data_IF_458429267078
#
_entry.id   IF_458429267078
#
_cell.length_a   1.000
_cell.length_b   1.000
_cell.length_c   1.000
_cell.angle_alpha   90.00
_cell.angle_beta   90.00
_cell.angle_gamma   90.00
#
_symmetry.space_group_name_H-M   'P 1'
#
loop_
_entity.id
_entity.type
_entity.pdbx_description
1 polymer ?
#
# COMPACT_ATOMS: atom_id res chain seq x y z
N UNK A 1 10.44 -5.32 20.48
CA UNK A 1 9.36 -5.96 19.34
C UNK A 1 9.89 -5.47 18.06
N UNK A 2 9.95 -6.54 16.94
CA UNK A 2 10.95 -5.94 15.38
C UNK A 2 10.45 -4.51 15.11
N UNK A 3 11.40 -3.72 14.57
CA UNK A 3 11.40 -2.27 14.04
C UNK A 3 10.88 -1.99 13.10
N UNK A 4 9.89 -1.70 12.65
CA UNK A 4 9.71 -0.92 11.00
C UNK A 4 10.56 -0.22 10.07
N UNK A 5 11.22 -0.58 9.63
CA UNK A 5 12.18 -0.42 8.69
C UNK A 5 11.51 1.09 7.85
N UNK A 6 10.34 0.84 7.35
CA UNK A 6 9.90 1.89 6.36
C UNK A 6 9.81 3.42 7.10
N UNK A 7 9.55 3.29 8.33
CA UNK A 7 9.42 4.39 9.00
C UNK A 7 10.69 5.08 9.58
N UNK A 8 11.70 4.24 9.88
CA UNK A 8 13.24 4.55 9.67
C UNK A 8 13.86 5.02 8.33
N UNK A 9 13.38 4.52 7.09
CA UNK A 9 13.45 4.66 6.04
C UNK A 9 13.14 6.11 5.80
N UNK A 10 11.61 6.30 6.26
CA UNK A 10 10.89 8.11 5.95
C UNK A 10 11.86 8.84 7.17
N UNK A 11 12.04 8.36 8.09
CA UNK A 11 13.12 9.55 9.23
C UNK A 11 14.05 9.55 8.08
N UNK A 12 14.67 9.13 7.38
CA UNK A 12 16.40 9.45 7.19
C UNK A 12 15.87 10.01 5.55
N UNK A 13 14.79 10.24 4.89
CA UNK A 13 14.44 10.81 3.66
C UNK A 13 14.34 10.04 2.51
N UNK A 14 15.10 7.99 2.71
CA UNK A 14 14.91 7.40 1.86
C UNK A 14 13.67 6.92 1.08
N UNK A 15 13.65 6.67 -0.02
CA UNK A 15 12.68 6.33 -0.65
C UNK A 15 12.41 4.79 -0.36
N UNK A 16 10.84 4.24 -0.58
CA UNK A 16 10.64 3.08 -0.21
C UNK A 16 10.18 2.55 -1.37
N UNK A 17 10.74 1.50 -1.89
CA UNK A 17 10.57 0.61 -3.08
C UNK A 17 9.24 -0.52 -2.56
N UNK A 18 8.09 -0.48 -3.01
CA UNK A 18 7.50 -1.48 -2.88
C UNK A 18 6.72 -2.39 -3.67
N UNK A 19 6.38 -3.83 -3.23
CA UNK A 19 6.09 -4.84 -4.31
C UNK A 19 4.63 -5.03 -4.01
N UNK A 20 3.70 -5.46 -5.55
CA UNK A 20 2.14 -5.32 -4.90
C UNK A 20 1.92 -7.27 -5.26
N UNK A 21 1.31 -7.68 -4.25
CA UNK A 21 0.65 -9.01 -4.09
C UNK A 21 -0.70 -9.53 -4.76
N UNK A 22 -0.87 -10.13 -5.86
CA UNK A 22 -2.47 -10.51 -6.34
C UNK A 22 -2.39 -11.72 -6.12
N UNK A 23 -1.80 -12.55 -6.59
CA UNK A 23 -1.71 -13.60 -6.59
C UNK A 23 -1.82 -14.72 -5.56
N UNK A 24 -2.52 -15.29 -4.95
CA UNK A 24 -3.00 -15.75 -3.99
C UNK A 24 -2.40 -17.49 -3.35
N UNK A 25 -0.82 -17.02 -3.31
CA UNK A 25 -0.22 -18.18 -3.29
C UNK A 25 1.16 -17.77 -2.66
N UNK A 26 1.20 -18.25 -0.71
CA UNK A 26 2.65 -18.74 -0.06
C UNK A 26 3.71 -18.47 -0.98
N UNK A 27 3.62 -19.16 -2.11
CA UNK A 27 5.03 -19.16 -2.49
C UNK A 27 5.63 -17.78 -3.89
N UNK A 28 4.65 -17.84 -4.45
CA UNK A 28 4.55 -16.70 -5.01
C UNK A 28 4.89 -15.36 -4.51
N UNK A 29 4.58 -14.93 -3.27
CA UNK A 29 4.70 -13.93 -2.35
C UNK A 29 6.45 -14.35 -1.77
N UNK A 30 6.82 -15.73 -1.76
CA UNK A 30 8.00 -15.73 -1.32
C UNK A 30 9.11 -15.22 -2.76
N UNK A 31 9.15 -15.74 -3.86
CA UNK A 31 9.45 -15.51 -5.00
C UNK A 31 9.65 -14.05 -5.31
N UNK A 32 8.14 -13.32 -4.65
CA UNK A 32 8.56 -11.71 -4.98
C UNK A 32 9.36 -11.16 -3.82
N UNK A 33 9.56 -11.74 -2.47
CA UNK A 33 9.69 -11.23 -1.34
C UNK A 33 11.51 -10.94 -1.47
N UNK A 34 12.13 -12.22 -2.40
CA UNK A 34 13.78 -12.67 -2.45
C UNK A 34 14.61 -10.96 -3.05
N UNK A 35 13.73 -10.39 -4.38
CA UNK A 35 14.46 -9.42 -4.56
C UNK A 35 14.18 -8.13 -3.83
N UNK A 36 15.00 -7.23 -3.86
CA UNK A 36 15.42 -6.30 -3.09
C UNK A 36 14.61 -5.23 -2.78
N UNK A 37 12.93 -5.91 -2.48
CA UNK A 37 11.99 -4.56 -1.95
C UNK A 37 12.19 -4.53 -0.61
N UNK A 38 11.92 -2.91 -0.47
CA UNK A 38 11.58 -2.09 1.12
C UNK A 38 10.51 -2.93 1.56
N UNK A 39 9.59 -3.28 1.10
CA UNK A 39 8.57 -3.37 1.39
C UNK A 39 7.22 -4.53 0.11
N UNK A 40 6.86 -5.80 0.87
CA UNK A 40 5.44 -6.13 -0.49
C UNK A 40 4.05 -5.79 0.60
N UNK A 41 3.13 -5.17 -0.37
CA UNK A 41 1.50 -5.25 -0.09
C UNK A 41 1.09 -6.46 -0.51
N UNK A 42 -0.10 -7.03 0.59
CA UNK A 42 -1.09 -7.88 -0.04
C UNK A 42 -1.93 -7.24 -0.19
N UNK A 43 -2.22 -7.10 -1.72
CA UNK A 43 -3.90 -6.53 -1.67
C UNK A 43 -4.76 -7.15 -1.89
N UNK A 44 -5.72 -7.21 -1.01
CA UNK A 44 -7.36 -8.29 -0.70
C UNK A 44 -7.79 -7.32 -1.00
N UNK A 45 -8.09 -6.18 -1.59
CA UNK A 45 -9.50 -5.02 -2.03
C UNK A 45 -10.04 -5.71 -3.29
N UNK A 46 -8.81 -6.12 -3.74
CA UNK A 46 -9.31 -6.56 -5.22
C UNK A 46 -8.92 -7.68 -5.63
N UNK A 47 -9.66 -9.01 -6.44
CA UNK A 47 -8.93 -9.89 -6.98
C UNK A 47 -9.12 -11.07 -5.88
N UNK A 48 -8.55 -11.76 -5.86
CA UNK A 48 -8.66 -13.45 -5.35
C UNK A 48 -7.83 -13.74 -4.05
N UNK A 49 -7.55 -12.77 -3.17
CA UNK A 49 -6.70 -12.81 -2.29
C UNK A 49 -7.73 -12.53 -0.92
N UNK A 50 -8.25 -14.00 -0.22
CA UNK A 50 -8.73 -13.75 1.47
C UNK A 50 -7.79 -14.08 2.11
N UNK A 51 -8.15 -13.74 3.51
CA UNK A 51 -7.43 -14.07 5.11
C UNK A 51 -6.57 -15.35 4.88
N UNK A 52 -7.29 -16.11 4.33
CA UNK A 52 -6.03 -17.58 4.63
C UNK A 52 -5.12 -17.47 3.75
N UNK A 53 -5.11 -17.09 2.31
CA UNK A 53 -3.89 -16.38 1.49
C UNK A 53 -3.01 -15.30 2.12
N UNK A 54 -4.05 -14.54 2.50
CA UNK A 54 -2.54 -13.49 3.02
C UNK A 54 -2.23 -14.02 4.08
N UNK A 55 -2.36 -14.64 5.30
CA UNK A 55 -1.57 -14.91 6.13
C UNK A 55 -0.49 -16.02 5.81
N UNK A 56 -0.67 -16.26 4.61
CA UNK A 56 0.39 -18.11 3.98
C UNK A 56 1.00 -16.93 3.36
N UNK A 57 1.04 -15.50 2.79
CA UNK A 57 1.69 -14.39 1.94
C UNK A 57 2.11 -14.19 3.42
N UNK A 58 2.22 -13.63 4.29
CA UNK A 58 2.57 -12.89 5.86
C UNK A 58 3.76 -13.83 6.06
N UNK A 59 3.50 -15.33 6.24
CA UNK A 59 4.52 -16.47 6.83
C UNK A 59 5.76 -16.49 5.80
N UNK A 60 5.26 -16.65 3.97
CA UNK A 60 6.43 -16.58 3.41
C UNK A 60 7.20 -15.47 3.46
N UNK A 61 6.55 -13.90 3.15
CA UNK A 61 7.25 -13.02 3.30
C UNK A 61 8.35 -12.68 4.75
N UNK A 62 8.08 -13.40 5.45
CA UNK A 62 8.18 -13.69 6.94
C UNK A 62 10.05 -14.00 6.73
N UNK A 63 10.01 -15.21 5.80
CA UNK A 63 11.03 -15.38 6.07
C UNK A 63 12.67 -14.77 5.06
N UNK A 64 12.00 -13.93 5.10
CA UNK A 64 12.86 -12.36 4.31
C UNK A 64 13.06 -11.00 4.85
N UNK A 65 13.87 -10.32 4.69
CA UNK A 65 13.93 -9.16 5.52
C UNK A 65 12.88 -7.83 4.94
N UNK A 66 11.80 -8.31 3.76
CA UNK A 66 11.17 -7.16 3.34
C UNK A 66 9.76 -6.90 4.45
N UNK A 67 9.48 -5.68 4.68
CA UNK A 67 8.37 -5.23 5.40
C UNK A 67 6.97 -5.72 5.09
N UNK A 68 5.97 -6.77 5.95
CA UNK A 68 4.82 -7.27 4.90
C UNK A 68 3.72 -5.80 4.84
N UNK A 69 3.35 -5.62 3.99
CA UNK A 69 1.79 -4.62 4.07
C UNK A 69 0.64 -5.02 3.90
N UNK A 70 -0.49 -4.81 3.92
CA UNK A 70 -2.10 -5.44 3.16
C UNK A 70 -2.41 -3.98 2.85
N UNK A 71 -3.15 -3.98 1.87
CA UNK A 71 -4.62 -3.06 1.34
C UNK A 71 -5.29 -3.80 1.75
N UNK A 72 -6.69 -3.35 2.54
CA UNK A 72 -7.35 -4.21 3.12
C UNK A 72 -8.99 -4.11 2.49
N UNK A 73 -9.68 -4.85 2.31
CA UNK A 73 -10.94 -4.57 1.48
C UNK A 73 -11.69 -3.29 1.19
N UNK A 74 -11.68 -3.12 2.50
CA UNK A 74 -12.47 -1.69 3.03
C UNK A 74 -12.48 -1.42 4.50
N UNK A 75 -12.52 -0.30 4.84
CA UNK A 75 -12.60 -0.14 6.62
C UNK A 75 -13.78 -0.31 7.37
N UNK A 76 -13.01 -1.44 7.41
CA UNK A 76 -13.68 -2.45 8.30
C UNK A 76 -12.78 -2.86 9.42
N UNK A 77 -13.76 -2.55 10.44
CA UNK A 77 -12.20 -2.80 11.90
C UNK A 77 -11.69 -4.30 12.14
N UNK A 78 -12.78 -4.99 12.06
CA UNK A 78 -12.79 -6.78 12.24
C UNK A 78 -11.53 -6.99 11.33
N UNK A 79 -11.47 -6.60 9.94
CA UNK A 79 -10.18 -7.30 9.12
C UNK A 79 -9.30 -6.55 9.39
N UNK A 80 -9.14 -4.77 9.38
CA UNK A 80 -8.13 -4.33 9.66
C UNK A 80 -7.27 -5.04 11.37
N UNK A 81 -8.19 -5.52 12.24
CA UNK A 81 -7.23 -6.00 13.66
C UNK A 81 -7.04 -7.50 13.03
N UNK A 82 -7.61 -8.14 12.49
CA UNK A 82 -6.90 -9.69 11.65
C UNK A 82 -6.02 -9.55 11.16
N UNK A 83 -5.82 -8.64 10.34
CA UNK A 83 -4.55 -8.79 9.41
C UNK A 83 -3.36 -8.85 10.13
N UNK A 84 -3.55 -7.17 11.16
CA UNK A 84 -2.70 -6.81 11.94
C UNK A 84 -2.02 -7.98 12.98
N UNK A 85 -2.99 -9.03 13.21
CA UNK A 85 -2.88 -9.88 14.14
C UNK A 85 -2.25 -11.17 13.56
N UNK A 86 -2.30 -11.66 11.89
CA UNK A 86 -1.66 -12.39 11.19
C UNK A 86 -0.21 -11.28 11.28
N UNK A 87 0.02 -10.12 11.63
CA UNK A 87 1.30 -9.96 11.50
C UNK A 87 2.02 -9.19 10.19
N UNK A 88 0.95 -8.52 9.76
CA UNK A 88 0.96 -7.75 9.21
C UNK A 88 1.63 -6.34 9.93
N UNK A 89 2.65 -5.33 9.08
CA UNK A 89 3.42 -4.35 9.88
C UNK A 89 2.75 -3.08 9.36
N UNK A 90 1.89 -2.77 8.70
CA UNK A 90 1.44 -1.51 7.77
C UNK A 90 0.04 -1.94 6.87
N UNK A 91 -0.87 -1.27 6.96
CA UNK A 91 -2.32 -1.31 6.31
C UNK A 91 -2.75 0.45 5.70
N UNK A 92 -3.18 -0.15 4.07
CA UNK A 92 -3.53 0.71 3.14
C UNK A 92 -5.05 0.58 3.56
N UNK A 93 -5.44 1.54 3.78
CA UNK A 93 -6.74 1.77 4.20
C UNK A 93 -7.92 2.32 2.61
N UNK A 94 -8.28 1.78 1.83
CA UNK A 94 -9.31 1.95 0.56
C UNK A 94 -9.80 3.25 0.76
N UNK A 95 -10.81 4.06 -0.09
CA UNK A 95 -12.02 4.83 0.34
C UNK A 95 -12.20 5.47 1.26
N UNK A 96 -11.06 6.20 1.65
CA UNK A 96 -11.23 7.42 2.66
C UNK A 96 -11.32 8.40 2.99
N UNK A 97 -12.52 9.03 2.61
CA UNK A 97 -13.42 10.33 2.34
C UNK A 97 -13.22 11.21 2.91
N UNK A 98 -13.24 10.95 4.47
CA UNK A 98 -13.77 12.17 5.03
C UNK A 98 -12.45 11.71 6.78
N UNK A 99 -12.38 12.53 7.47
CA UNK A 99 -12.04 12.73 9.19
C UNK A 99 -12.60 11.87 10.17
N UNK A 100 -13.65 11.27 9.76
CA UNK A 100 -14.17 10.12 10.73
C UNK A 100 -13.86 8.90 10.28
N UNK A 101 -13.88 8.72 8.74
CA UNK A 101 -13.25 7.28 7.91
C UNK A 101 -11.83 6.97 9.02
N UNK A 102 -11.02 8.36 8.29
CA UNK A 102 -9.44 8.07 8.48
C UNK A 102 -9.47 7.91 10.25
N UNK A 103 -10.16 8.24 10.89
CA UNK A 103 -10.22 8.36 12.17
C UNK A 103 -10.14 6.97 12.51
N UNK A 104 -11.87 6.08 12.32
CA UNK A 104 -12.03 5.37 12.25
C UNK A 104 -11.25 3.37 12.42
N UNK A 105 -10.63 4.22 11.13
CA UNK A 105 -9.50 3.17 10.55
C UNK A 105 -7.62 3.41 11.67
N UNK A 106 -8.15 4.71 11.77
CA UNK A 106 -6.61 4.37 12.64
C UNK A 106 -7.09 3.94 13.70
N UNK A 107 -7.78 4.52 14.54
CA UNK A 107 -8.22 3.85 15.89
C UNK A 107 -8.80 1.98 16.03
N UNK A 108 -9.17 1.42 14.33
CA UNK A 108 -8.97 -0.22 14.72
C UNK A 108 -7.47 -0.42 14.23
N UNK A 109 -6.80 0.22 13.86
CA UNK A 109 -5.45 0.07 14.63
C UNK A 109 -4.66 -0.10 15.68
N UNK A 110 -4.92 0.59 16.29
CA UNK A 110 -4.56 1.08 17.80
C UNK A 110 -5.05 0.37 18.97
N UNK A 111 -4.34 -0.22 20.12
CA UNK A 111 -4.79 -0.77 21.36
C UNK A 111 -5.66 0.24 22.25
N UNK A 112 -6.43 0.57 22.69
CA UNK A 112 -6.75 1.10 24.10
C UNK A 112 -5.43 1.94 24.48
N UNK A 113 -5.78 3.09 25.36
CA UNK A 113 -6.57 4.02 25.20
C UNK A 113 -6.79 5.02 24.38
N UNK A 114 -6.20 4.91 23.03
CA UNK A 114 -5.37 5.67 21.53
C UNK A 114 -6.42 4.77 20.95
N UNK A 115 -6.86 3.68 20.65
CA UNK A 115 -7.96 3.12 19.85
C UNK A 115 -8.82 1.71 20.62
N UNK A 116 -9.50 1.51 19.50
CA UNK A 116 -10.20 0.02 20.33
C UNK A 116 -9.92 -1.38 19.41
N UNK A 117 -8.72 -1.28 19.02
CA UNK A 117 -8.17 -2.58 18.47
C UNK A 117 -8.39 -3.27 19.80
N UNK A 118 -8.73 -4.77 19.44
CA UNK A 118 -9.16 -5.85 20.17
C UNK A 118 -7.54 -6.81 20.64
N UNK A 119 -7.72 -7.35 21.56
CA UNK A 119 -6.14 -7.67 22.08
C UNK A 119 -6.26 -9.06 21.66
N UNK A 120 -5.29 -9.74 20.65
CA UNK A 120 -5.32 -11.13 20.08
C UNK A 120 -4.05 -11.30 19.28
N UNK A 121 -3.17 -10.71 19.29
CA UNK A 121 -1.82 -10.78 18.07
C UNK A 121 -0.89 -12.05 18.15
N UNK A 122 -1.72 -13.86 17.84
CA UNK A 122 -1.25 -14.47 17.92
C UNK A 122 -0.07 -15.11 17.00
N UNK A 123 0.06 -14.19 15.73
CA UNK A 123 1.40 -14.11 15.15
C UNK A 123 1.87 -12.93 14.77
N UNK A 124 0.92 -11.93 15.41
CA UNK A 124 2.43 -10.51 15.39
C UNK A 124 3.09 -10.86 16.55
N UNK A 125 3.23 -11.50 17.72
CA UNK A 125 3.69 -12.28 19.17
C UNK A 125 4.55 -12.83 17.83
N UNK A 126 4.23 -13.99 17.36
CA UNK A 126 5.56 -14.77 16.87
C UNK A 126 6.33 -14.19 15.76
N UNK A 127 5.82 -13.07 15.05
CA UNK A 127 6.93 -11.85 13.85
C UNK A 127 7.35 -11.11 14.31
N UNK A 128 6.83 -10.25 15.35
CA UNK A 128 7.05 -8.94 16.10
C UNK A 128 7.86 -9.21 17.57
N UNK A 129 7.51 -10.22 18.20
CA UNK A 129 8.33 -10.30 19.51
C UNK A 129 7.24 -9.83 20.60
N UNK A 130 7.68 -10.41 21.69
CA UNK A 130 6.82 -10.82 22.99
C UNK A 130 6.19 -9.35 23.51
N UNK A 131 6.86 -8.58 23.45
CA UNK A 131 6.70 -6.82 23.76
C UNK A 131 5.86 -6.52 22.97
N UNK A 132 5.07 -6.85 21.63
CA UNK A 132 4.61 -6.21 20.39
C UNK A 132 3.65 -5.46 20.90
N UNK A 133 2.62 -5.74 21.58
CA UNK A 133 1.72 -4.93 22.46
C UNK A 133 2.06 -3.57 22.46
N UNK A 134 3.27 -3.92 23.24
CA UNK A 134 3.77 -2.75 24.23
C UNK A 134 4.25 -1.29 22.76
N UNK A 135 4.38 -1.96 21.47
CA UNK A 135 5.10 -1.06 20.60
C UNK A 135 4.50 -1.12 19.16
N UNK A 136 3.61 -2.02 19.31
CA UNK A 136 2.88 -1.89 17.98
C UNK A 136 2.13 -0.59 17.41
N UNK A 137 1.70 0.65 18.52
CA UNK A 137 1.16 1.40 18.12
C UNK A 137 2.07 2.36 17.31
N UNK A 138 3.17 2.13 17.47
CA UNK A 138 4.31 2.89 17.04
C UNK A 138 4.98 2.39 15.74
N UNK A 139 4.83 1.18 15.51
CA UNK A 139 5.58 0.51 14.59
C UNK A 139 4.50 -0.14 13.58
N UNK A 140 3.17 -0.50 13.76
CA UNK A 140 2.14 -0.31 12.74
C UNK A 140 2.47 1.20 11.70
N UNK A 141 2.30 0.41 10.22
CA UNK A 141 1.99 2.12 9.41
C UNK A 141 0.84 1.83 9.20
N UNK A 142 -0.35 3.07 9.11
CA UNK A 142 -1.57 3.57 9.10
C UNK A 142 -1.35 4.50 7.57
N UNK A 143 -1.75 3.91 6.54
CA UNK A 143 -1.86 5.03 5.32
C UNK A 143 -3.37 4.79 5.21
N UNK A 144 -4.35 5.92 4.50
CA UNK A 144 -5.52 6.47 4.06
C UNK A 144 -5.19 6.45 2.71
N UNK A 145 -5.97 5.35 1.71
CA UNK A 145 -6.21 6.17 0.44
C UNK A 145 -6.80 7.05 -0.17
N UNK A 146 -6.53 8.22 -0.52
CA UNK A 146 -6.82 9.35 -1.36
C UNK A 146 -7.43 9.45 -2.70
N UNK A 147 -8.61 8.75 -3.12
CA UNK A 147 -8.98 8.10 -4.39
C UNK A 147 -10.19 8.88 -5.00
N UNK A 148 -11.29 9.45 -3.77
CA UNK A 148 -12.47 9.79 -3.98
C UNK A 148 -12.74 11.17 -4.19
N UNK A 149 -13.73 12.11 -4.64
CA UNK A 149 -13.93 13.48 -5.20
C UNK A 149 -14.48 14.48 -3.27
N UNK A 150 -14.97 13.25 -2.72
CA UNK A 150 -15.12 13.17 -1.77
C UNK A 150 -13.41 13.64 -0.76
N UNK A 151 -12.47 12.52 -1.09
CA UNK A 151 -11.66 12.90 0.00
C UNK A 151 -10.89 14.01 -0.47
N UNK A 152 -10.73 14.58 -2.07
CA UNK A 152 -9.93 15.73 -2.45
C UNK A 152 -10.70 17.12 -1.74
N UNK A 153 -12.39 16.88 -1.52
CA UNK A 153 -12.70 18.17 -0.89
C UNK A 153 -12.16 18.02 0.71
N UNK A 154 -12.41 17.01 1.16
CA UNK A 154 -12.13 16.80 2.76
C UNK A 154 -10.57 16.60 2.91
N UNK A 155 -9.86 16.55 1.96
CA UNK A 155 -8.03 16.49 2.33
C UNK A 155 -6.87 17.22 3.78
N UNK A 156 -7.66 18.40 3.77
CA UNK A 156 -6.90 18.66 5.23
C UNK A 156 -7.75 18.20 6.34
N UNK A 157 -9.02 17.85 6.06
CA UNK A 157 -9.21 17.00 7.49
C UNK A 157 -8.59 15.72 7.90
N UNK A 158 -8.44 15.27 7.02
CA UNK A 158 -8.10 13.44 7.05
C UNK A 158 -6.85 13.81 7.08
N UNK A 159 -6.17 14.16 6.68
CA UNK A 159 -4.63 14.72 6.97
C UNK A 159 -4.41 14.98 8.09
N UNK A 160 -5.22 15.93 9.10
CA UNK A 160 -4.76 16.23 10.00
C UNK A 160 -5.57 15.21 11.46
N UNK A 161 -5.94 13.65 10.86
CA UNK A 161 -6.17 12.83 11.53
C UNK A 161 -5.01 12.15 12.47
N UNK A 162 -5.42 12.75 13.75
CA UNK A 162 -4.18 11.99 15.15
C UNK A 162 -3.74 10.62 14.75
N UNK A 163 -2.12 10.36 14.85
CA UNK A 163 -1.88 8.98 14.66
C UNK A 163 -1.74 7.87 13.07
N UNK A 164 -2.29 9.25 12.25
CA UNK A 164 -2.46 8.84 10.85
C UNK A 164 -1.01 8.84 10.72
N UNK A 165 -0.23 7.84 10.00
CA UNK A 165 1.03 7.86 9.59
C UNK A 165 1.40 8.69 8.31
N UNK A 166 0.56 8.48 7.32
CA UNK A 166 0.57 9.07 5.99
C UNK A 166 -0.69 9.13 4.85
N UNK A 167 -0.53 8.91 3.77
CA UNK A 167 -1.16 8.57 2.80
C UNK A 167 -0.93 7.43 1.40
N UNK A 168 -1.84 7.21 0.99
CA UNK A 168 -1.39 6.69 -0.09
C UNK A 168 -2.87 6.74 -1.18
N UNK A 169 -2.03 6.89 -2.92
CA UNK A 169 -2.94 7.63 -3.92
C UNK A 169 -2.68 6.52 -4.80
N UNK A 170 -4.14 5.93 -5.11
CA UNK A 170 -4.72 5.28 -6.03
C UNK A 170 -4.96 5.84 -6.89
N UNK A 171 -4.24 6.27 -8.25
CA UNK A 171 -4.22 7.29 -9.40
C UNK A 171 -5.42 6.71 -10.13
N UNK A 172 -5.71 5.25 -10.49
CA UNK A 172 -6.82 5.30 -11.25
C UNK A 172 -8.59 5.47 -10.68
N UNK A 173 -8.56 5.41 -9.82
CA UNK A 173 -9.54 5.26 -8.92
C UNK A 173 -9.98 6.88 -8.66
N UNK A 174 -8.73 7.65 -8.41
CA UNK A 174 -8.78 9.11 -8.46
C UNK A 174 -9.53 9.88 -9.91
N UNK A 175 -9.05 9.40 -11.01
CA UNK A 175 -8.89 9.92 -12.37
C UNK A 175 -10.24 9.77 -12.06
N UNK A 176 -10.91 8.50 -12.16
CA UNK A 176 -12.71 8.09 -12.56
C UNK A 176 -13.20 8.87 -11.25
N UNK A 177 -12.73 9.14 -10.40
CA UNK A 177 -13.42 10.35 -9.00
C UNK A 177 -13.56 11.93 -9.83
N UNK A 178 -12.82 12.29 -10.35
CA UNK A 178 -12.60 13.29 -10.89
C UNK A 178 -13.20 13.45 -12.61
N UNK A 179 -13.75 12.24 -13.57
CA UNK A 179 -14.32 12.14 -14.75
C UNK A 179 -12.95 12.04 -15.33
N UNK A 180 -11.93 11.48 -15.27
CA UNK A 180 -11.14 11.55 -16.26
C UNK A 180 -10.69 9.80 -16.67
N UNK A 181 -10.38 9.53 -17.76
CA UNK A 181 -9.94 8.17 -17.86
C UNK A 181 -8.72 7.18 -17.12
N UNK A 182 -9.16 6.12 -16.12
CA UNK A 182 -8.25 5.93 -15.36
C UNK A 182 -6.93 5.00 -15.97
N UNK A 183 -6.01 5.16 -15.28
CA UNK A 183 -4.43 4.73 -15.64
C UNK A 183 -3.44 5.27 -14.17
N UNK A 184 -2.69 4.51 -14.12
CA UNK A 184 -1.40 4.66 -13.14
C UNK A 184 -0.68 5.68 -13.31
N UNK A 185 0.04 5.97 -14.27
CA UNK A 185 0.93 7.09 -14.63
C UNK A 185 -0.02 8.33 -15.65
N UNK A 186 -0.24 9.10 -14.70
CA UNK A 186 -0.83 10.01 -15.24
C UNK A 186 0.63 11.50 -15.92
N UNK A 187 0.01 12.01 -17.15
CA UNK A 187 1.00 13.09 -18.00
C UNK A 187 1.07 13.95 -17.09
N UNK A 188 1.86 15.29 -16.94
CA UNK A 188 1.77 16.25 -16.17
C UNK A 188 0.58 17.43 -16.53
N UNK A 189 0.07 17.30 -17.64
CA UNK A 189 -0.93 17.98 -18.13
C UNK A 189 -2.45 17.64 -17.60
N UNK A 190 -2.61 16.49 -16.43
CA UNK A 190 -4.16 16.22 -16.65
C UNK A 190 -4.36 16.87 -15.12
N UNK A 191 -5.91 16.98 -15.06
CA UNK A 191 -6.09 17.04 -13.39
C UNK A 191 -5.89 16.51 -12.43
N UNK A 192 -5.73 15.41 -13.18
CA UNK A 192 -5.52 13.86 -11.94
C UNK A 192 -3.62 14.29 -11.51
N UNK A 193 -3.04 14.77 -12.68
CA UNK A 193 -1.49 15.16 -12.31
C UNK A 193 -1.66 16.29 -11.05
N UNK A 194 -2.28 17.36 -11.05
CA UNK A 194 -2.44 18.34 -10.64
C UNK A 194 -2.90 18.17 -8.71
N UNK A 195 -3.89 16.96 -9.39
CA UNK A 195 -4.29 16.43 -7.45
C UNK A 195 -3.42 15.63 -7.08
N UNK A 196 -2.76 15.20 -7.60
CA UNK A 196 -1.93 14.00 -6.85
C UNK A 196 -0.39 14.61 -6.33
N UNK A 197 -0.33 15.80 -7.18
CA UNK A 197 0.69 16.87 -7.00
C UNK A 197 -0.19 17.52 -5.29
N UNK A 198 -1.17 18.34 -5.78
CA UNK A 198 -1.73 18.86 -4.58
C UNK A 198 -1.72 18.15 -3.38
N UNK A 199 -1.86 16.48 -3.13
CA UNK A 199 -2.28 15.86 -2.13
C UNK A 199 -0.63 15.41 -1.92
N UNK A 200 0.18 15.62 -2.50
CA UNK A 200 1.78 14.97 -2.21
C UNK A 200 1.85 16.12 -1.20
N UNK A 201 1.85 17.78 -1.67
CA UNK A 201 2.30 18.84 -0.83
C UNK A 201 1.74 18.88 0.89
N UNK A 202 0.08 18.20 0.15
CA UNK A 202 -0.49 18.98 1.61
C UNK A 202 0.34 18.01 2.76
N UNK A 203 0.63 16.16 2.14
CA UNK A 203 0.94 15.61 3.71
C UNK A 203 2.43 16.02 3.34
N UNK A 204 3.35 16.29 3.04
CA UNK A 204 4.51 17.15 2.82
C UNK A 204 4.50 18.19 3.73
N UNK A 205 3.59 18.70 3.79
CA UNK A 205 3.36 20.13 4.83
C UNK A 205 3.18 20.09 6.31
N UNK A 206 2.71 18.65 6.04
CA UNK A 206 2.57 18.19 7.68
C UNK A 206 3.44 16.73 8.32
N UNK A 207 4.49 16.73 6.94
CA UNK A 207 5.21 15.51 7.63
C UNK A 207 4.87 13.91 7.57
N UNK A 208 3.89 14.21 7.00
CA UNK A 208 3.14 12.49 6.96
C UNK A 208 4.22 11.75 5.68
N UNK A 209 3.65 10.19 5.27
CA UNK A 209 4.41 9.66 4.98
C UNK A 209 3.60 10.15 3.51
N UNK A 210 3.62 10.32 2.09
CA UNK A 210 3.02 9.78 0.66
C UNK A 210 3.21 9.07 0.41
N UNK A 211 2.12 8.24 -0.31
CA UNK A 211 2.72 6.61 -1.07
C UNK A 211 2.04 7.05 -2.78
N UNK A 212 2.17 6.51 -3.46
CA UNK A 212 1.43 6.38 -4.91
C UNK A 212 1.96 4.96 -5.41
N UNK A 213 0.76 4.62 -5.92
CA UNK A 213 0.65 3.33 -7.40
C UNK A 213 1.06 3.61 -8.70
N UNK A 214 1.77 3.14 -8.96
CA UNK A 214 2.58 3.29 -10.32
C UNK A 214 2.48 2.35 -11.50
N UNK A 215 2.32 2.46 -12.52
CA UNK A 215 2.57 1.72 -13.53
C UNK A 215 3.67 1.17 -14.10
N UNK A 216 4.88 2.17 -14.13
CA UNK A 216 6.21 1.64 -14.60
C UNK A 216 7.24 2.37 -13.57
N UNK A 217 8.08 1.82 -13.74
CA UNK A 217 9.60 1.80 -12.68
C UNK A 217 10.23 3.08 -13.45
N UNK A 218 9.95 3.81 -14.41
CA UNK A 218 10.56 5.36 -14.72
C UNK A 218 9.37 6.05 -14.46
N UNK A 219 7.91 6.00 -14.40
CA UNK A 219 7.05 7.04 -13.35
C UNK A 219 7.53 7.25 -12.34
N UNK A 220 7.73 5.88 -11.71
CA UNK A 220 8.03 5.57 -10.03
C UNK A 220 9.09 6.19 -9.41
N UNK A 221 10.30 6.11 -10.49
CA UNK A 221 11.77 7.23 -10.15
C UNK A 221 11.15 8.72 -10.57
N UNK A 222 10.83 9.23 -11.32
CA UNK A 222 9.99 10.39 -11.58
C UNK A 222 9.16 11.00 -10.48
N UNK A 223 8.45 10.14 -9.64
CA UNK A 223 7.67 10.49 -8.35
C UNK A 223 8.61 10.55 -7.11
N UNK A 224 9.52 9.19 -7.02
CA UNK A 224 10.18 9.62 -5.93
C UNK A 224 11.47 10.60 -6.27
N UNK A 225 11.60 11.32 -7.12
CA UNK A 225 12.52 12.46 -7.55
C UNK A 225 11.27 13.79 -7.08
N UNK A 226 9.85 13.70 -7.51
CA UNK A 226 9.12 15.11 -6.72
C UNK A 226 9.26 14.81 -5.57
N UNK A 227 9.28 13.82 -4.78
CA UNK A 227 9.36 13.39 -3.65
C UNK A 227 7.93 12.44 -2.57
N UNK A 228 7.93 11.63 -3.30
CA UNK A 228 6.76 11.19 -2.57
C UNK A 228 8.28 9.84 -2.12
N UNK A 229 7.68 9.57 -1.05
CA UNK A 229 8.41 8.41 0.14
C UNK A 229 8.25 7.18 -0.37
N UNK A 230 7.06 6.75 -0.66
CA UNK A 230 6.53 5.10 -1.04
C UNK A 230 6.19 5.08 -2.16
N UNK A 231 6.62 4.25 -3.61
CA UNK A 231 6.22 4.53 -5.09
C UNK A 231 5.91 2.74 -5.05
N UNK A 232 4.91 2.07 -5.33
CA UNK A 232 4.92 0.89 -5.99
C UNK A 232 4.58 0.72 -7.20
N UNK A 233 5.52 -0.57 -7.80
CA UNK A 233 5.66 -0.58 -8.88
C UNK A 233 5.45 -2.28 -9.47
N UNK A 234 4.23 -1.78 -10.31
CA UNK A 234 3.68 -3.38 -11.11
C UNK A 234 2.84 -4.23 -9.72
N UNK A 235 2.79 -5.98 -10.34
CA UNK A 235 2.32 -6.40 -9.66
C UNK A 235 3.22 -8.02 -9.54
N UNK A 236 3.35 -8.84 -8.73
CA UNK A 236 3.78 -10.16 -9.36
C UNK A 236 2.30 -10.71 -10.60
N UNK A 237 1.53 -10.79 -10.59
CA UNK A 237 0.79 -10.93 -11.90
C UNK A 237 1.24 -10.61 -12.97
N UNK A 238 1.67 -8.74 -12.96
CA UNK A 238 2.02 -7.56 -14.03
C UNK A 238 2.98 -8.37 -14.70
N UNK A 239 4.34 -8.77 -13.40
CA UNK A 239 5.77 -9.03 -14.02
C UNK A 239 5.61 -10.71 -14.63
N UNK A 240 4.33 -11.55 -13.91
CA UNK A 240 4.39 -12.66 -14.92
C UNK A 240 4.24 -12.97 -15.79
N UNK A 241 3.16 -12.24 -16.63
CA UNK A 241 2.16 -12.34 -17.70
C UNK A 241 3.34 -10.98 -18.63
N UNK A 242 3.84 -10.20 -18.11
CA UNK A 242 4.78 -9.43 -19.29
C UNK A 242 6.19 -10.09 -19.66
N UNK A 243 6.80 -10.87 -18.60
CA UNK A 243 7.74 -11.74 -18.54
C UNK A 243 7.83 -12.75 -20.09
N UNK A 244 5.84 -13.78 -19.20
CA UNK A 244 5.94 -14.67 -20.01
C UNK A 244 4.96 -14.13 -21.90
N UNK A 245 4.22 -13.51 -22.04
CA UNK A 245 5.04 -12.22 -23.26
C UNK A 245 6.01 -12.22 -24.15
N UNK A 246 6.68 -11.34 -23.25
CA UNK A 246 8.09 -11.31 -24.27
C UNK A 246 8.67 -12.33 -24.50
N UNK A 247 8.88 -13.21 -23.58
CA UNK A 247 9.38 -15.05 -23.90
C UNK A 247 9.22 -15.66 -25.30
N UNK A 248 7.77 -14.93 -25.35
CA UNK A 248 6.57 -15.37 -26.74
C UNK A 248 7.17 -14.96 -27.65
N UNK A 249 7.46 -13.64 -27.59
CA UNK A 249 7.74 -12.80 -28.63
C UNK A 249 8.84 -12.83 -29.35
N UNK A 250 10.20 -13.14 -28.43
CA UNK A 250 10.70 -13.34 -28.94
C UNK A 250 11.19 -14.33 -30.13
N UNK A 251 10.41 -15.37 -29.41
CA UNK A 251 10.65 -16.90 -30.40
C UNK A 251 9.24 -16.92 -31.84
N UNK A 252 7.75 -16.27 -31.42
CA UNK A 252 7.17 -16.02 -32.27
C UNK A 252 6.74 -14.62 -32.88
N UNK A 253 7.85 -13.51 -32.53
CA UNK A 253 7.73 -12.61 -33.30
C UNK A 253 6.54 -11.92 -32.43
N UNK A 254 6.53 -10.40 -32.75
CA UNK A 254 5.27 -9.87 -31.95
C UNK A 254 4.01 -9.61 -32.56
N UNK A 255 3.56 -10.30 -31.94
CA UNK A 255 1.57 -10.28 -32.45
C UNK A 255 1.32 -8.90 -32.25
N UNK A 256 0.65 -8.16 -32.95
CA UNK A 256 -0.08 -7.20 -32.55
C UNK A 256 -1.56 -8.01 -31.88
N UNK A 257 -1.56 -8.11 -30.73
CA UNK A 257 -2.67 -8.15 -29.78
C UNK A 257 -3.08 -6.86 -29.52
N UNK A 258 -4.32 -6.56 -28.89
CA UNK A 258 -4.70 -5.66 -27.85
C UNK A 258 -4.11 -5.74 -26.95
N UNK A 259 -3.69 -4.26 -26.74
CA UNK A 259 -3.09 -3.63 -25.26
C UNK A 259 -3.81 -4.71 -24.08
N UNK A 260 -3.13 -5.40 -23.41
CA UNK A 260 -4.40 -6.00 -22.43
C UNK A 260 -3.70 -4.16 -21.52
N UNK A 261 -4.59 -3.90 -21.31
CA UNK A 261 -4.25 -2.55 -20.29
C UNK A 261 -4.76 -3.46 -18.95
N UNK A 262 -4.02 -4.35 -18.57
CA UNK A 262 -4.36 -4.61 -16.99
C UNK A 262 -4.05 -4.22 -15.85
N UNK A 263 -5.37 -4.54 -15.22
CA UNK A 263 -5.37 -3.70 -13.87
C UNK A 263 -3.75 -4.03 -12.90
#
# INVERSE_FOLDING_TARGET
>A
MRKNKLKEMFKEGKPIVNGWLQIPSGFSAEVMAHPVWDSCTIAMQHGVVDYVNALNMLQAISTTNVTPLARVNWNEPGQIMKILDAGCYGVICPMVSNRKEAENFVQACLYPSKGYRSFGPIRGLLYGGSDYAKHSDKEILKLAMIETKEALENLDEILDTPNLDGIYIGPADLSLAIGQEPGFDKPENTVAYKEITRILEAAKKRGLLAGIHNGTAEYAKKMIEKGFNLVTVGSDQRFMSSGAKTAIEKIKGAKKGPDSKGY
#
